data_IF_783906201064
#
_entry.id   IF_783906201064
#
_cell.length_a   1.000
_cell.length_b   1.000
_cell.length_c   1.000
_cell.angle_alpha   90.00
_cell.angle_beta   90.00
_cell.angle_gamma   90.00
#
_symmetry.space_group_name_H-M   'P 1'
#
loop_
_entity.id
_entity.type
_entity.pdbx_description
1 polymer ?
#
# COMPACT_ATOMS: atom_id res chain seq x y z
N UNK A 1 -23.51 63.86 -8.92
CA UNK A 1 -24.41 62.98 -8.76
C UNK A 1 -23.45 61.76 -9.06
N UNK A 2 -24.05 60.63 -8.58
CA UNK A 2 -24.66 60.06 -7.38
C UNK A 2 -24.56 58.88 -7.35
N UNK A 3 -24.39 58.39 -6.11
CA UNK A 3 -24.65 56.81 -5.19
C UNK A 3 -24.01 56.01 -5.59
N UNK A 4 -23.29 55.21 -5.36
CA UNK A 4 -23.04 54.01 -5.05
C UNK A 4 -24.18 53.53 -3.99
N UNK A 5 -24.98 52.12 -4.15
CA UNK A 5 -24.59 50.80 -3.26
C UNK A 5 -24.65 49.19 -3.94
N UNK A 6 -24.41 48.25 -3.26
CA UNK A 6 -24.10 47.66 -1.78
C UNK A 6 -23.01 46.38 -1.33
N UNK A 7 -21.92 46.53 -0.86
CA UNK A 7 -21.04 45.35 -0.94
C UNK A 7 -21.86 45.07 0.64
N UNK A 8 -22.72 43.89 1.19
CA UNK A 8 -22.81 43.65 2.14
C UNK A 8 -22.95 42.66 2.21
N UNK A 9 -22.04 41.40 2.87
CA UNK A 9 -22.73 40.50 3.86
C UNK A 9 -21.00 39.88 4.57
N UNK A 10 -21.01 41.05 5.86
CA UNK A 10 -21.15 39.99 7.80
C UNK A 10 -20.36 38.84 7.33
N UNK A 11 -19.36 38.54 7.99
CA UNK A 11 -18.97 37.54 8.53
C UNK A 11 -19.14 38.06 9.99
N UNK A 12 -19.59 37.06 10.33
CA UNK A 12 -20.81 36.99 11.97
C UNK A 12 -19.36 36.45 13.16
N UNK A 13 -18.93 37.47 14.01
CA UNK A 13 -18.40 37.23 15.45
C UNK A 13 -18.69 35.97 15.62
N UNK A 14 -17.59 34.79 16.09
CA UNK A 14 -18.11 33.85 17.40
C UNK A 14 -16.69 33.23 17.36
N UNK A 15 -15.91 33.67 18.06
CA UNK A 15 -16.12 32.93 19.53
C UNK A 15 -15.16 32.40 20.16
N UNK A 16 -13.86 33.12 20.68
CA UNK A 16 -12.29 32.56 21.14
C UNK A 16 -13.02 31.34 22.15
N UNK A 17 -12.88 30.19 21.73
CA UNK A 17 -12.97 28.72 22.24
C UNK A 17 -11.84 28.54 22.50
N UNK A 18 -11.40 28.73 24.06
CA UNK A 18 -10.18 27.93 24.50
C UNK A 18 -9.54 26.21 24.47
N UNK A 19 -9.10 25.93 23.06
CA UNK A 19 -9.06 24.27 23.48
C UNK A 19 -7.55 24.19 24.27
N UNK A 20 -7.68 23.75 24.88
CA UNK A 20 -6.42 23.37 26.26
C UNK A 20 -5.74 22.44 25.47
N UNK A 21 -4.22 23.11 25.19
CA UNK A 21 -3.04 22.39 24.83
C UNK A 21 -3.04 21.57 25.94
N UNK A 22 -3.63 19.86 25.64
CA UNK A 22 -3.08 18.99 25.82
C UNK A 22 -1.75 18.33 25.77
N UNK A 23 -1.05 19.14 26.17
CA UNK A 23 0.67 18.47 25.92
C UNK A 23 0.87 16.88 26.59
N UNK A 24 0.24 15.91 26.10
CA UNK A 24 1.05 14.15 25.85
C UNK A 24 2.38 14.13 26.61
N UNK A 25 2.44 14.21 27.15
CA UNK A 25 4.43 13.55 27.42
C UNK A 25 4.33 12.13 26.45
N UNK A 26 5.16 12.23 25.54
CA UNK A 26 5.51 11.20 24.62
C UNK A 26 6.99 10.30 25.05
N UNK A 27 6.76 9.58 25.87
CA UNK A 27 7.85 8.61 26.40
C UNK A 27 8.54 8.02 25.14
N UNK A 28 9.71 9.01 24.95
CA UNK A 28 10.81 8.28 23.81
C UNK A 28 11.28 6.76 24.35
N UNK A 29 11.00 5.75 23.28
CA UNK A 29 11.85 4.74 23.12
C UNK A 29 12.32 4.12 24.43
N UNK A 30 11.19 2.30 25.11
CA UNK A 30 12.39 1.51 24.96
C UNK A 30 10.89 0.41 25.10
N UNK A 31 11.35 -0.50 24.18
CA UNK A 31 10.88 -1.44 24.26
C UNK A 31 10.48 -2.19 22.53
N UNK A 32 11.15 -2.93 21.58
CA UNK A 32 10.83 -3.98 20.74
C UNK A 32 10.13 -5.30 21.65
N UNK A 33 8.42 -4.78 21.26
CA UNK A 33 8.06 -5.51 21.39
C UNK A 33 6.74 -5.70 20.55
N UNK A 34 6.78 -6.92 19.95
CA UNK A 34 5.69 -7.57 19.46
C UNK A 34 4.58 -6.76 19.52
N UNK A 35 3.75 -6.04 18.59
CA UNK A 35 2.14 -5.94 19.06
C UNK A 35 1.72 -6.59 18.99
N UNK A 36 1.09 -7.51 20.21
CA UNK A 36 0.16 -8.63 20.12
C UNK A 36 -1.54 -8.71 20.50
N UNK A 37 -1.81 -7.29 19.87
CA UNK A 37 -3.25 -6.58 20.08
C UNK A 37 -3.98 -5.88 18.70
N UNK A 38 -2.88 -6.44 17.79
CA UNK A 38 -3.29 -6.44 16.42
C UNK A 38 -3.08 -7.78 16.03
N UNK A 39 -4.51 -7.75 15.34
CA UNK A 39 -4.52 -9.59 15.19
C UNK A 39 -3.83 -9.36 13.50
N UNK A 40 -2.73 -9.94 13.78
CA UNK A 40 -1.63 -9.65 12.38
C UNK A 40 -2.83 -10.22 11.14
N UNK A 41 -2.68 -9.75 9.70
CA UNK A 41 -3.09 -10.26 8.87
C UNK A 41 -2.57 -11.78 8.59
N UNK A 42 -3.63 -13.10 7.83
CA UNK A 42 -3.25 -14.08 7.54
C UNK A 42 -2.07 -13.78 6.60
N UNK A 43 -1.23 -14.71 6.35
CA UNK A 43 -0.92 -15.09 4.79
C UNK A 43 -1.45 -14.96 3.85
N UNK A 44 -2.74 -15.36 3.61
CA UNK A 44 -3.95 -15.36 2.29
C UNK A 44 -4.00 -13.89 2.31
N UNK A 45 -4.70 -13.52 3.07
CA UNK A 45 -5.04 -11.70 3.12
C UNK A 45 -3.77 -10.77 2.88
N UNK A 46 -2.87 -11.23 3.15
CA UNK A 46 -1.29 -10.49 2.71
C UNK A 46 -1.27 -10.72 1.31
N UNK A 47 -0.97 -12.28 0.83
CA UNK A 47 -1.24 -11.99 -0.65
C UNK A 47 -2.38 -11.46 -1.20
N UNK A 48 -3.59 -11.25 -1.07
CA UNK A 48 -4.54 -10.57 -1.64
C UNK A 48 -4.52 -9.17 -1.43
N UNK A 49 -4.05 -8.72 -0.57
CA UNK A 49 -3.91 -7.41 -0.61
C UNK A 49 -2.91 -6.46 -0.92
N UNK A 50 -1.43 -7.97 -1.81
CA UNK A 50 -0.59 -7.29 -2.27
C UNK A 50 -1.42 -7.00 -3.66
N UNK A 51 -1.70 -8.22 -4.13
CA UNK A 51 -2.00 -8.52 -5.63
C UNK A 51 -2.92 -7.39 -6.13
N UNK A 52 -4.03 -6.97 -4.85
CA UNK A 52 -4.85 -5.91 -5.26
C UNK A 52 -4.30 -4.81 -5.16
N UNK A 53 -3.20 -4.39 -4.56
CA UNK A 53 -2.78 -3.01 -4.06
C UNK A 53 -1.79 -2.35 -5.65
N UNK A 54 -0.91 -3.67 -6.08
CA UNK A 54 -0.46 -3.73 -7.09
C UNK A 54 -1.52 -3.36 -8.35
N UNK A 55 -1.76 -4.27 -8.58
CA UNK A 55 -2.68 -4.32 -9.69
C UNK A 55 -4.05 -2.91 -9.83
N UNK A 56 -4.33 -2.51 -8.84
CA UNK A 56 -5.10 -1.05 -8.62
C UNK A 56 -3.90 -0.21 -8.83
N UNK A 57 -2.72 -0.01 -8.90
CA UNK A 57 -1.86 0.72 -9.23
C UNK A 57 -1.20 0.44 -10.82
N UNK A 58 -1.46 -0.42 -10.92
CA UNK A 58 -1.13 -0.64 -12.56
C UNK A 58 -2.15 -0.19 -13.33
N UNK A 59 -3.03 -0.11 -12.99
CA UNK A 59 -5.12 0.29 -13.32
C UNK A 59 -5.05 1.42 -13.64
N UNK A 60 -3.91 2.43 -12.59
CA UNK A 60 -4.59 4.03 -12.67
C UNK A 60 -3.82 4.99 -14.13
N UNK A 61 -4.55 4.70 -14.42
CA UNK A 61 -4.03 5.63 -15.97
C UNK A 61 -4.24 7.02 -15.68
N UNK A 62 -4.92 7.68 -15.00
CA UNK A 62 -4.88 8.87 -14.37
C UNK A 62 -3.73 9.43 -13.31
N UNK A 63 -3.13 8.40 -13.23
CA UNK A 63 -1.28 8.59 -12.41
C UNK A 63 -0.26 8.48 -13.38
N UNK A 64 -0.59 8.37 -14.77
CA UNK A 64 -0.03 7.64 -16.40
C UNK A 64 0.45 6.53 -15.74
N UNK A 65 0.03 5.45 -15.30
CA UNK A 65 0.13 3.71 -15.26
C UNK A 65 -0.01 3.73 -16.58
N UNK A 66 -0.12 2.33 -16.78
CA UNK A 66 0.09 1.92 -18.44
C UNK A 66 -1.00 1.40 -18.44
N UNK A 67 -2.66 0.87 -17.37
CA UNK A 67 -3.72 0.17 -17.66
C UNK A 67 -4.18 -0.66 -17.92
N UNK A 68 -5.04 -1.30 -17.85
CA UNK A 68 -5.76 -2.73 -18.51
C UNK A 68 -6.19 -2.71 -19.96
N UNK A 69 -5.38 -3.59 -20.96
CA UNK A 69 -6.28 -3.97 -21.67
C UNK A 69 -5.64 -4.89 -22.98
N UNK A 70 -5.89 -5.38 -24.33
CA UNK A 70 -5.24 -5.86 -24.78
C UNK A 70 -4.10 -4.87 -26.52
N UNK A 71 -3.82 -3.95 -25.84
CA UNK A 71 -3.24 -3.21 -26.94
C UNK A 71 -1.80 -3.03 -26.78
N UNK A 72 -0.69 -2.33 -27.52
CA UNK A 72 0.53 -2.49 -27.43
C UNK A 72 0.79 -2.24 -26.64
N UNK A 73 1.53 -2.40 -25.07
CA UNK A 73 2.11 -1.53 -23.97
C UNK A 73 1.60 -2.23 -22.66
N UNK A 74 -0.04 -2.96 -22.60
CA UNK A 74 -0.54 -3.91 -21.62
C UNK A 74 0.22 -4.85 -21.11
N UNK A 75 0.15 -5.57 -20.07
CA UNK A 75 0.99 -7.11 -20.05
C UNK A 75 -0.78 -7.58 -19.55
N UNK A 76 -1.26 -7.03 -18.85
CA UNK A 76 -3.03 -7.58 -18.41
C UNK A 76 -4.09 -7.05 -19.41
N UNK A 77 -4.75 -7.69 -19.58
CA UNK A 77 -6.12 -7.78 -20.27
C UNK A 77 -6.90 -7.32 -19.44
N UNK A 78 -7.32 -7.73 -17.73
CA UNK A 78 -8.17 -7.29 -16.94
C UNK A 78 -7.21 -7.47 -15.41
N UNK A 79 -7.85 -6.53 -14.57
CA UNK A 79 -7.44 -6.81 -13.13
C UNK A 79 -7.43 -8.02 -12.66
N UNK A 80 -8.30 -8.79 -12.91
CA UNK A 80 -8.36 -9.88 -12.42
C UNK A 80 -7.28 -11.05 -13.12
N UNK A 81 -6.48 -10.44 -14.32
CA UNK A 81 -5.54 -11.66 -15.08
C UNK A 81 -4.31 -10.53 -13.97
N UNK A 82 -4.26 -9.58 -13.75
CA UNK A 82 -2.83 -9.43 -13.13
C UNK A 82 -3.19 -9.64 -11.90
N UNK A 83 -3.93 -9.63 -10.70
CA UNK A 83 -4.31 -10.25 -9.35
C UNK A 83 -4.10 -12.00 -9.43
N UNK A 84 -3.79 -12.79 -10.13
CA UNK A 84 -4.10 -13.95 -10.52
C UNK A 84 -2.63 -14.30 -10.37
N UNK A 85 -1.76 -13.45 -11.76
CA UNK A 85 -0.41 -13.90 -11.72
C UNK A 85 0.56 -13.04 -10.55
N UNK A 86 -0.21 -11.79 -9.88
CA UNK A 86 0.17 -11.71 -8.58
C UNK A 86 0.27 -12.43 -7.45
N UNK A 87 -1.10 -12.70 -7.25
CA UNK A 87 -1.24 -14.09 -6.36
C UNK A 87 -0.59 -15.34 -6.13
N UNK A 88 0.03 -15.81 -7.47
CA UNK A 88 0.42 -17.25 -7.60
C UNK A 88 2.01 -17.04 -7.18
N UNK A 89 2.52 -15.36 -8.06
CA UNK A 89 3.87 -15.38 -7.37
C UNK A 89 3.88 -15.04 -6.16
N UNK A 90 3.63 -14.18 -5.62
CA UNK A 90 3.44 -14.21 -4.03
C UNK A 90 3.71 -15.71 -3.32
N UNK A 91 2.23 -16.56 -3.34
CA UNK A 91 2.01 -18.13 -3.29
C UNK A 91 3.41 -18.60 -3.13
N UNK A 92 3.82 -18.74 -4.17
CA UNK A 92 5.52 -19.09 -4.49
C UNK A 92 6.49 -18.51 -3.34
N UNK A 93 6.96 -17.21 -3.05
CA UNK A 93 7.69 -16.63 -2.58
C UNK A 93 6.98 -16.54 -1.35
N UNK A 94 6.38 -16.55 -0.75
CA UNK A 94 5.58 -16.86 0.62
C UNK A 94 5.20 -18.49 1.29
N UNK A 95 5.77 -19.55 0.89
CA UNK A 95 5.20 -21.01 1.14
C UNK A 95 4.80 -20.80 2.48
N UNK A 96 3.63 -21.66 2.42
CA UNK A 96 2.43 -21.32 3.80
C UNK A 96 3.54 -21.92 5.46
N UNK A 97 4.40 -22.90 5.07
CA UNK A 97 5.30 -23.66 5.81
C UNK A 97 6.43 -22.54 6.62
N UNK A 98 6.77 -21.61 5.96
CA UNK A 98 7.71 -20.24 6.51
C UNK A 98 7.28 -18.71 6.93
N UNK A 99 5.68 -18.73 6.00
CA UNK A 99 5.33 -17.66 6.48
C UNK A 99 4.13 -18.09 6.83
N UNK A 100 3.20 -18.88 6.86
CA UNK A 100 1.85 -18.87 7.86
C UNK A 100 1.47 -18.18 9.18
N UNK A 101 0.39 -18.42 9.82
CA UNK A 101 0.75 -17.84 11.03
C UNK A 101 0.88 -16.58 11.72
N UNK A 102 1.06 -15.90 10.63
CA UNK A 102 1.53 -14.30 11.18
C UNK A 102 2.94 -14.02 11.09
N UNK A 103 4.15 -15.14 10.93
CA UNK A 103 5.02 -15.05 10.77
C UNK A 103 5.36 -14.34 9.26
N UNK A 104 4.39 -13.11 8.99
CA UNK A 104 5.76 -12.28 7.97
C UNK A 104 5.46 -10.93 8.61
N UNK A 105 6.90 -10.62 8.53
CA UNK A 105 7.01 -9.01 9.31
C UNK A 105 6.63 -7.65 8.64
N UNK A 106 5.62 -7.46 8.90
CA UNK A 106 4.92 -5.91 8.51
C UNK A 106 5.47 -5.00 7.66
N UNK A 107 6.81 -4.89 8.27
CA UNK A 107 7.91 -3.69 7.90
C UNK A 107 8.03 -4.00 6.49
N UNK A 108 8.95 -5.30 6.43
CA UNK A 108 9.24 -6.05 5.01
C UNK A 108 8.27 -6.37 4.04
N UNK A 109 6.82 -6.55 4.48
CA UNK A 109 6.02 -6.96 3.59
C UNK A 109 5.06 -5.59 3.05
N UNK A 110 5.38 -4.29 3.65
CA UNK A 110 5.22 -3.18 3.20
C UNK A 110 6.20 -2.04 2.16
N UNK A 111 7.39 -2.61 2.93
CA UNK A 111 8.18 -2.13 1.69
C UNK A 111 8.61 -2.93 0.28
N UNK A 112 7.75 -4.55 0.63
CA UNK A 112 8.25 -5.16 -0.88
C UNK A 112 6.58 -5.10 -1.60
N UNK A 113 5.37 -4.33 -0.88
CA UNK A 113 4.39 -3.70 -1.46
C UNK A 113 4.59 -2.50 -2.61
N UNK A 114 5.12 -1.17 -1.68
CA UNK A 114 5.53 0.03 -2.30
C UNK A 114 6.23 -0.66 -3.57
N UNK A 115 7.91 -1.27 -3.53
CA UNK A 115 8.48 -1.41 -4.09
C UNK A 115 7.97 -2.08 -5.68
N UNK A 116 6.92 -3.64 -5.54
CA UNK A 116 5.63 -3.66 -6.22
C UNK A 116 5.47 -2.80 -7.85
N UNK A 117 4.07 -1.64 -6.46
CA UNK A 117 3.74 -0.73 -7.00
C UNK A 117 4.20 0.35 -7.37
N UNK A 118 5.69 0.68 -7.72
CA UNK A 118 6.84 1.70 -8.05
C UNK A 118 6.98 0.91 -9.74
N UNK A 119 7.24 -0.22 -9.52
CA UNK A 119 7.34 -0.99 -10.60
C UNK A 119 6.58 -1.17 -11.52
N UNK A 120 5.27 -1.50 -11.17
CA UNK A 120 3.91 -1.55 -11.70
C UNK A 120 3.16 -0.43 -12.73
N UNK A 121 3.38 0.89 -12.44
CA UNK A 121 3.28 1.61 -12.61
C UNK A 121 4.45 2.55 -13.77
N UNK A 122 5.64 2.08 -13.77
CA UNK A 122 6.84 2.32 -14.49
C UNK A 122 6.29 2.50 -15.90
N UNK A 123 6.55 3.02 -17.13
CA UNK A 123 6.30 3.14 -18.10
C UNK A 123 6.48 2.38 -19.41
N UNK A 124 5.91 0.99 -19.24
CA UNK A 124 6.60 0.03 -20.54
C UNK A 124 5.67 -1.38 -19.88
N UNK A 125 4.95 -2.39 -20.68
CA UNK A 125 4.55 -3.47 -20.45
C UNK A 125 6.21 -4.35 -19.45
N UNK A 126 7.32 -4.08 -19.87
CA UNK A 126 8.76 -4.83 -19.14
C UNK A 126 8.41 -4.34 -17.88
N UNK A 127 8.24 -3.30 -17.58
CA UNK A 127 8.07 -2.64 -15.71
C UNK A 127 7.09 -3.47 -14.94
N UNK A 128 6.06 -3.87 -15.53
CA UNK A 128 5.13 -4.84 -14.43
C UNK A 128 6.04 -6.87 -14.49
N UNK A 129 6.49 -7.06 -15.71
CA UNK A 129 6.90 -8.08 -15.49
C UNK A 129 8.46 -7.75 -14.55
N UNK A 130 9.39 -6.87 -14.43
CA UNK A 130 10.03 -6.35 -13.52
C UNK A 130 9.23 -6.31 -11.82
N UNK A 131 7.97 -5.91 -12.04
CA UNK A 131 7.53 -6.03 -10.87
C UNK A 131 7.44 -7.08 -9.92
N UNK A 132 7.28 -8.22 -10.88
CA UNK A 132 6.77 -9.18 -10.52
C UNK A 132 8.23 -10.09 -10.12
N UNK A 133 9.55 -9.62 -10.74
CA UNK A 133 10.72 -10.13 -10.65
C UNK A 133 11.08 -9.36 -9.41
N UNK A 134 10.93 -7.72 -9.14
CA UNK A 134 10.93 -7.25 -7.92
C UNK A 134 10.73 -8.11 -6.87
N UNK A 135 9.49 -8.65 -6.61
CA UNK A 135 8.69 -9.75 -5.77
C UNK A 135 10.05 -10.92 -5.24
N UNK A 136 10.86 -11.03 -6.35
CA UNK A 136 11.96 -12.23 -5.73
C UNK A 136 13.02 -11.71 -4.42
N UNK A 137 12.85 -10.22 -4.48
CA UNK A 137 13.62 -9.76 -3.01
C UNK A 137 12.70 -9.40 -1.81
N UNK A 138 11.60 -10.24 -2.07
CA UNK A 138 10.55 -9.91 -1.17
C UNK A 138 10.36 -11.30 -0.68
N UNK A 139 11.24 -12.59 -1.34
CA UNK A 139 11.37 -14.01 -0.79
C UNK A 139 10.70 -14.44 0.83
N UNK A 140 10.10 -15.69 1.04
CA UNK A 140 10.32 -16.03 2.31
C UNK A 140 11.59 -15.75 3.49
N UNK A 141 12.86 -15.83 2.88
CA UNK A 141 13.99 -15.56 3.50
C UNK A 141 14.65 -14.19 3.99
N UNK A 142 13.89 -12.98 3.12
CA UNK A 142 13.45 -11.84 3.27
C UNK A 142 12.48 -11.00 4.08
N UNK A 143 10.83 -11.74 4.03
CA UNK A 143 9.88 -11.15 4.67
C UNK A 143 9.36 -12.13 5.84
N UNK A 144 9.78 -13.20 5.65
CA UNK A 144 9.27 -14.29 6.83
C UNK A 144 9.62 -14.06 7.77
N UNK A 145 9.52 -14.13 8.97
CA UNK A 145 10.26 -14.38 10.56
C UNK A 145 10.27 -15.90 11.15
N UNK A 146 11.25 -16.07 10.69
CA UNK A 146 11.31 -17.40 11.60
C UNK A 146 10.65 -17.91 12.72
N UNK A 147 9.83 -18.81 13.52
CA UNK A 147 9.53 -18.57 14.70
C UNK A 147 11.15 -19.45 15.42
N UNK A 148 11.94 -18.58 15.51
CA UNK A 148 12.78 -18.01 16.84
C UNK A 148 12.07 -17.88 17.67
N UNK A 149 11.87 -18.75 18.80
CA UNK A 149 12.02 -18.81 20.19
C UNK A 149 10.72 -17.89 21.12
#
# INVERSE_FOLDING_TARGET
MLVAPNASMNLSKRGFSTVALIFAFIPACDGDAADDTVVEPSRESRIDSLASAVCNRYGDTGAGCPGYGSASGQKYATASDCEADFHTKAADLWPADKCGSGRIDNSRYELCVDRAKNYACSAGAQNIVDAISALDDCSASKVCVDSAN
#
